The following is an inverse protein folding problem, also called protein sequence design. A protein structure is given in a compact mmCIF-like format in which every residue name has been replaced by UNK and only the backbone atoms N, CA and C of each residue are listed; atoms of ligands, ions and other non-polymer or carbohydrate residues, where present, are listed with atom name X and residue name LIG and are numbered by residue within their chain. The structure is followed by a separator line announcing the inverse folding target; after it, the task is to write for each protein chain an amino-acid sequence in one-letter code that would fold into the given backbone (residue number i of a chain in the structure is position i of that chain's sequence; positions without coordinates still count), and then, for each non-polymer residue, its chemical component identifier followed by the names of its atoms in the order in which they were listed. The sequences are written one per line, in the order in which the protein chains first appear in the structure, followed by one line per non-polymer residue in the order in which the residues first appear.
data_IF_203534207941
#
_entry.id   IF_203534207941
#
_cell.length_a   1.000
_cell.length_b   1.000
_cell.length_c   1.000
_cell.angle_alpha   90.00
_cell.angle_beta   90.00
_cell.angle_gamma   90.00
#
_symmetry.space_group_name_H-M   'P 1'
#
loop_
_entity.id
_entity.type
_entity.pdbx_description
1 polymer ?
#
# COMPACT_ATOMS: atom_id res chain seq x y z
N UNK A 1 -9.18 9.16 15.69
CA UNK A 1 -9.26 7.48 15.23
C UNK A 1 -7.45 7.04 14.43
N UNK A 2 -6.96 6.34 15.80
CA UNK A 2 -5.30 6.17 14.84
C UNK A 2 -5.46 4.88 14.08
N UNK A 3 -5.00 4.39 13.11
CA UNK A 3 -4.70 3.57 12.46
C UNK A 3 -3.98 3.06 12.87
N UNK A 4 -4.39 1.81 14.31
CA UNK A 4 -3.25 0.82 14.79
C UNK A 4 -2.85 -0.25 13.78
N UNK A 5 -2.17 0.01 13.35
CA UNK A 5 -1.15 -1.78 13.57
C UNK A 5 -2.09 -2.96 12.22
N UNK A 6 -1.70 -2.61 11.33
CA UNK A 6 -1.53 -3.77 10.25
C UNK A 6 0.29 -4.30 10.31
N UNK A 7 0.20 -5.09 11.56
CA UNK A 7 1.62 -6.25 11.04
C UNK A 7 1.38 -5.80 9.56
N UNK A 8 2.92 -6.17 8.66
CA UNK A 8 2.82 -5.96 7.47
C UNK A 8 2.66 -7.95 7.17
N UNK A 9 1.29 -7.82 6.67
CA UNK A 9 0.37 -9.13 6.65
C UNK A 9 0.91 -8.98 4.91
N UNK A 10 1.71 -10.29 4.99
CA UNK A 10 1.04 -10.83 3.17
C UNK A 10 0.18 -10.26 2.58
N UNK A 11 -0.96 -10.19 3.08
CA UNK A 11 -2.23 -10.13 2.26
C UNK A 11 -2.27 -8.63 1.41
N UNK A 12 -1.45 -7.59 2.29
CA UNK A 12 -0.94 -6.45 2.19
C UNK A 12 -0.40 -5.91 0.72
N UNK A 13 0.54 -7.35 0.74
CA UNK A 13 0.98 -7.09 -0.61
C UNK A 13 0.54 -7.60 -1.83
N UNK A 14 -0.31 -8.55 -1.79
CA UNK A 14 -1.25 -9.29 -2.82
C UNK A 14 -2.28 -7.84 -3.29
N UNK A 15 -2.71 -7.48 -2.26
CA UNK A 15 -3.82 -6.38 -2.63
C UNK A 15 -3.07 -5.04 -2.71
N UNK A 16 -1.93 -5.15 -3.08
CA UNK A 16 -0.80 -3.89 -3.32
C UNK A 16 -0.39 -4.28 -4.94
N UNK A 17 -0.92 -5.15 -5.45
CA UNK A 17 -0.36 -6.19 -6.77
C UNK A 17 1.14 -6.24 -6.75
N UNK A 18 1.61 -6.58 -5.53
CA UNK A 18 3.39 -6.53 -5.29
C UNK A 18 3.49 -8.23 -5.61
N UNK A 19 2.75 -9.08 -5.19
CA UNK A 19 2.05 -10.25 -5.77
C UNK A 19 0.91 -10.75 -6.46
N UNK A 20 0.83 -11.21 -7.44
CA UNK A 20 -0.56 -11.30 -8.05
C UNK A 20 -1.34 -12.15 -6.86
N UNK A 21 -2.31 -11.76 -7.58
CA UNK A 21 -3.50 -12.07 -6.72
C UNK A 21 -3.84 -13.80 -7.10
N UNK A 22 -3.87 -14.37 -7.96
CA UNK A 22 -3.74 -16.15 -8.24
C UNK A 22 -3.44 -16.58 -7.76
N UNK A 23 -4.10 -18.14 -7.82
CA UNK A 23 -3.29 -19.38 -6.88
C UNK A 23 -2.72 -19.80 -7.67
N UNK A 24 -2.57 -19.81 -9.15
CA UNK A 24 -1.90 -19.92 -10.49
C UNK A 24 -0.13 -19.96 -10.07
N UNK A 25 0.82 -20.56 -9.83
CA UNK A 25 2.08 -20.23 -10.39
C UNK A 25 2.21 -19.83 -8.69
N UNK A 26 2.04 -21.02 -7.69
CA UNK A 26 2.27 -20.67 -6.06
C UNK A 26 2.41 -21.51 -5.88
N UNK A 27 3.43 -21.92 -5.14
CA UNK A 27 3.15 -24.02 -3.79
C UNK A 27 3.24 -22.91 -2.54
N UNK A 28 2.17 -23.44 -2.47
CA UNK A 28 1.49 -23.02 -0.67
C UNK A 28 2.44 -24.30 0.19
N UNK A 29 2.34 -23.71 1.42
CA UNK A 29 2.70 -25.41 2.66
C UNK A 29 1.30 -25.72 2.48
N UNK A 30 1.07 -27.09 2.82
CA UNK A 30 -0.01 -27.77 3.13
C UNK A 30 -0.89 -27.26 4.21
N UNK A 31 -0.15 -26.95 5.60
CA UNK A 31 -1.00 -26.12 6.28
C UNK A 31 -1.42 -24.99 6.06
N UNK A 32 -1.03 -23.99 4.64
CA UNK A 32 -1.62 -22.94 4.93
C UNK A 32 -3.32 -23.42 3.60
N UNK A 33 -2.89 -24.27 3.06
CA UNK A 33 -3.71 -24.81 2.13
C UNK A 33 -4.90 -25.49 2.91
N UNK A 34 -4.92 -25.95 4.18
CA UNK A 34 -5.49 -26.88 5.08
C UNK A 34 -6.46 -25.59 5.80
N UNK A 35 -5.78 -24.75 6.30
CA UNK A 35 -6.70 -23.68 6.75
C UNK A 35 -7.92 -22.76 5.73
N UNK A 36 -6.81 -22.68 4.07
CA UNK A 36 -7.81 -22.10 3.45
C UNK A 36 -9.07 -23.15 3.41
N UNK A 37 -9.37 -24.59 3.52
CA UNK A 37 -10.16 -25.44 3.28
C UNK A 37 -11.21 -25.13 4.32
N UNK A 38 -10.69 -25.21 5.53
CA UNK A 38 -11.49 -24.94 6.53
C UNK A 38 -12.03 -23.92 6.69
N UNK A 39 -12.15 -22.24 5.70
CA UNK A 39 -12.51 -21.14 6.17
C UNK A 39 -13.23 -20.00 4.56
N UNK A 40 -12.91 -21.37 3.34
CA UNK A 40 -13.61 -20.98 1.89
C UNK A 40 -14.84 -21.49 1.91
N UNK A 41 -15.82 -20.86 1.42
CA UNK A 41 -17.57 -21.58 1.34
C UNK A 41 -17.61 -22.42 0.09
N UNK A 42 -18.42 -23.29 0.43
CA UNK A 42 -18.18 -24.15 -1.17
C UNK A 42 -19.80 -23.50 -1.85
N UNK A 43 -18.51 -22.76 -2.93
CA UNK A 43 -19.86 -21.89 -3.66
C UNK A 43 -19.43 -22.28 -5.07
N UNK A 44 -20.34 -22.11 -6.60
CA UNK A 44 -19.37 -22.06 -7.66
C UNK A 44 -19.52 -20.64 -7.80
N UNK A 45 -18.30 -20.40 -8.35
CA UNK A 45 -18.06 -19.18 -8.64
C UNK A 45 -17.05 -19.53 -10.36
N UNK A 46 -17.36 -19.32 -11.22
CA UNK A 46 -15.86 -19.01 -12.22
C UNK A 46 -14.94 -18.11 -12.49
N UNK A 47 -14.80 -16.90 -12.37
CA UNK A 47 -14.63 -15.70 -11.90
C UNK A 47 -14.09 -15.26 -10.74
N UNK A 48 -12.47 -14.97 -10.40
CA UNK A 48 -12.41 -14.07 -8.90
C UNK A 48 -12.05 -15.56 -8.20
N UNK A 49 -12.62 -16.72 -8.19
CA UNK A 49 -12.57 -17.90 -7.38
C UNK A 49 -11.35 -17.86 -6.69
N UNK A 50 -10.12 -17.37 -7.63
CA UNK A 50 -8.26 -17.53 -7.52
C UNK A 50 -7.77 -16.70 -6.75
N UNK A 51 -8.91 -15.27 -6.62
CA UNK A 51 -8.35 -14.06 -6.03
C UNK A 51 -8.93 -14.80 -4.99
N UNK A 52 -10.30 -14.77 -4.67
CA UNK A 52 -10.99 -15.32 -3.06
C UNK A 52 -9.77 -16.22 -2.39
N UNK A 53 -9.40 -17.24 -2.97
CA UNK A 53 -8.54 -18.49 -2.38
C UNK A 53 -6.68 -17.49 -2.41
N UNK A 54 -6.65 -16.95 -3.38
CA UNK A 54 -5.33 -16.41 -2.58
C UNK A 54 -5.18 -15.59 -1.56
N UNK A 55 -6.34 -14.89 -1.68
CA UNK A 55 -6.63 -13.65 -0.60
C UNK A 55 -6.61 -14.73 0.89
N UNK A 56 -7.49 -16.14 1.26
CA UNK A 56 -7.47 -16.06 1.87
C UNK A 56 -6.27 -17.54 2.33
N UNK A 57 -5.73 -17.46 1.60
CA UNK A 57 -4.17 -18.55 1.94
C UNK A 57 -3.29 -17.09 2.20
N UNK A 58 -3.37 -16.51 1.66
CA UNK A 58 -2.28 -15.16 1.90
C UNK A 58 -2.64 -14.29 3.64
N UNK A 59 -3.81 -14.45 4.37
CA UNK A 59 -3.88 -14.07 5.43
C UNK A 59 -2.96 -14.94 6.64
N UNK A 60 -3.01 -16.02 5.86
CA UNK A 60 -2.69 -17.53 6.86
C UNK A 60 -1.01 -17.87 6.51
N UNK A 61 -0.43 -17.09 5.13
CA UNK A 61 0.75 -17.04 5.15
C UNK A 61 1.91 -15.67 6.23
N UNK A 62 2.79 -16.76 6.08
CA UNK A 62 3.80 -15.85 7.66
C UNK A 62 5.31 -14.72 6.69
N UNK A 63 5.69 -15.56 5.51
CA UNK A 63 6.58 -15.33 4.75
C UNK A 63 6.40 -15.62 3.49
N UNK A 64 7.38 -15.13 2.60
CA UNK A 64 7.15 -15.91 0.99
C UNK A 64 8.66 -15.86 0.29
N UNK A 65 8.68 -16.90 -0.66
CA UNK A 65 10.56 -16.46 -1.30
C UNK A 65 10.02 -16.85 -2.36
N UNK A 66 10.69 -16.13 -3.37
CA UNK A 66 10.23 -15.48 -5.14
C UNK A 66 11.30 -16.71 -5.59
N UNK A 67 10.93 -17.63 -6.22
CA UNK A 67 11.78 -18.17 -7.56
C UNK A 67 11.84 -17.23 -8.98
N UNK A 68 13.28 -16.94 -9.20
CA UNK A 68 13.33 -15.94 -10.21
C UNK A 68 13.55 -16.68 -11.17
N UNK A 69 13.56 -17.99 -11.29
CA UNK A 69 13.80 -18.73 -12.70
C UNK A 69 12.40 -19.01 -12.62
N UNK A 70 12.13 -18.99 -14.75
CA UNK A 70 10.89 -18.81 -15.15
C UNK A 70 10.79 -20.65 -15.01
N UNK A 71 9.23 -20.98 -14.71
CA UNK A 71 9.42 -22.50 -14.82
C UNK A 71 8.23 -22.41 -15.81
N UNK A 72 7.56 -21.45 -16.26
CA UNK A 72 6.60 -22.15 -17.13
C UNK A 72 6.05 -21.10 -18.04
N UNK A 73 4.94 -21.20 -19.41
CA UNK A 73 4.80 -20.38 -20.23
C UNK A 73 3.39 -20.30 -20.13
N UNK A 74 2.60 -18.81 -19.63
CA UNK A 74 1.44 -18.78 -19.53
C UNK A 74 0.63 -17.98 -20.69
N UNK A 75 -0.37 -18.43 -21.27
CA UNK A 75 -1.24 -17.71 -21.97
C UNK A 75 -2.14 -17.15 -21.64
N UNK A 76 -1.78 -15.63 -21.47
CA UNK A 76 -3.24 -14.68 -20.82
C UNK A 76 -4.13 -14.58 -21.70
N UNK A 77 -4.00 -13.99 -22.99
CA UNK A 77 -5.30 -13.62 -23.88
C UNK A 77 -6.07 -14.42 -24.03
N UNK A 78 -5.98 -15.91 -23.85
CA UNK A 78 -7.35 -16.96 -24.15
C UNK A 78 -8.47 -16.73 -23.68
N UNK A 79 -8.61 -16.47 -22.45
CA UNK A 79 -9.19 -16.58 -21.34
C UNK A 79 -10.64 -15.24 -21.50
N UNK A 80 -11.85 -15.64 -21.08
CA UNK A 80 -12.87 -14.31 -21.18
C UNK A 80 -12.75 -13.20 -19.75
N UNK A 81 -12.04 -13.42 -19.15
CA UNK A 81 -11.40 -12.97 -18.27
C UNK A 81 -10.77 -11.61 -18.74
N UNK A 82 -9.87 -11.67 -19.71
CA UNK A 82 -9.05 -11.09 -20.94
C UNK A 82 -9.89 -10.01 -21.81
N UNK A 83 -11.10 -10.30 -22.12
CA UNK A 83 -12.06 -9.72 -22.89
C UNK A 83 -12.77 -8.52 -22.66
N UNK A 84 -13.20 -7.78 -23.20
CA UNK A 84 -14.03 -6.32 -23.44
C UNK A 84 -15.36 -6.62 -24.33
N UNK A 85 -16.13 -5.71 -23.69
CA UNK A 85 -17.64 -5.43 -24.09
C UNK A 85 -17.96 -5.33 -25.46
N UNK A 86 -16.85 -5.55 -26.50
CA UNK A 86 -17.05 -5.59 -27.77
C UNK A 86 -16.90 -7.31 -27.62
N UNK A 87 -16.93 -8.30 -27.41
CA UNK A 87 -15.88 -9.71 -27.72
C UNK A 87 -17.11 -10.68 -26.56
N UNK A 88 -17.68 -9.86 -25.77
CA UNK A 88 -18.85 -9.88 -24.64
C UNK A 88 -19.75 -10.01 -24.69
N UNK A 89 -20.86 -10.88 -24.72
CA UNK A 89 -22.05 -10.48 -24.30
C UNK A 89 -22.72 -9.82 -23.42
N UNK A 90 -23.95 -9.47 -23.03
CA UNK A 90 -24.28 -8.84 -21.53
C UNK A 90 -24.74 -9.89 -20.57
N UNK A 91 -24.70 -10.97 -20.82
CA UNK A 91 -25.16 -12.30 -19.63
C UNK A 91 -23.54 -12.36 -19.66
N UNK A 92 -23.12 -12.92 -20.36
CA UNK A 92 -21.28 -12.96 -19.36
C UNK A 92 -21.39 -11.93 -19.05
N UNK A 93 -20.86 -10.52 -19.13
CA UNK A 93 -20.53 -9.65 -18.46
C UNK A 93 -21.58 -9.13 -16.98
N UNK A 94 -22.77 -9.64 -17.36
CA UNK A 94 -23.54 -9.49 -15.90
C UNK A 94 -22.84 -10.92 -14.73
N UNK A 95 -23.06 -12.07 -15.54
CA UNK A 95 -21.96 -12.96 -14.64
C UNK A 95 -20.45 -12.61 -14.05
N UNK A 96 -19.80 -12.26 -14.98
CA UNK A 96 -18.54 -11.81 -14.39
C UNK A 96 -18.71 -10.74 -13.41
N UNK A 97 -19.68 -9.58 -13.34
CA UNK A 97 -19.78 -8.82 -12.40
C UNK A 97 -20.07 -9.48 -11.29
N UNK A 98 -21.53 -10.28 -11.16
CA UNK A 98 -22.09 -11.20 -10.01
C UNK A 98 -20.87 -12.12 -9.45
N UNK A 99 -20.01 -12.66 -10.10
CA UNK A 99 -18.99 -13.78 -9.81
C UNK A 99 -18.22 -12.70 -8.68
N UNK A 100 -17.61 -11.94 -9.33
CA UNK A 100 -17.06 -10.80 -8.45
C UNK A 100 -17.48 -10.56 -7.16
N UNK A 101 -18.32 -10.10 -7.39
CA UNK A 101 -19.17 -9.58 -5.99
C UNK A 101 -19.21 -10.76 -4.99
N UNK A 102 -19.64 -11.79 -5.61
CA UNK A 102 -19.88 -12.89 -4.33
C UNK A 102 -18.48 -13.26 -3.89
N UNK A 103 -17.14 -13.22 -4.54
CA UNK A 103 -15.92 -13.24 -4.09
C UNK A 103 -15.32 -12.30 -3.42
N UNK A 104 -15.88 -10.78 -3.31
CA UNK A 104 -15.50 -10.00 -2.74
C UNK A 104 -16.55 -10.25 -1.52
N UNK A 105 -17.63 -10.60 -1.37
CA UNK A 105 -18.54 -10.91 -0.41
C UNK A 105 -17.97 -11.87 0.79
N UNK A 106 -17.68 -13.25 -0.05
CA UNK A 106 -16.94 -14.06 0.66
C UNK A 106 -15.58 -13.75 1.17
N UNK A 107 -14.96 -13.07 1.03
CA UNK A 107 -13.52 -13.02 1.77
C UNK A 107 -13.97 -11.96 2.59
N UNK A 108 -15.07 -10.59 2.60
CA UNK A 108 -15.58 -10.22 3.63
C UNK A 108 -16.15 -10.83 4.98
N UNK A 109 -16.51 -12.12 4.46
CA UNK A 109 -17.56 -12.57 5.09
C UNK A 109 -16.56 -13.61 6.18
N UNK A 110 -15.62 -13.94 5.59
CA UNK A 110 -14.14 -14.47 5.96
C UNK A 110 -13.94 -13.27 6.63
N UNK A 111 -13.23 -12.33 6.76
CA UNK A 111 -12.40 -11.38 7.69
C UNK A 111 -12.83 -11.21 8.78
N UNK A 112 -14.68 -11.12 8.46
CA UNK A 112 -15.23 -11.00 9.62
C UNK A 112 -15.59 -12.50 10.62
N UNK A 113 -15.49 -13.71 10.26
CA UNK A 113 -15.49 -14.64 11.30
C UNK A 113 -14.08 -14.98 12.02
N UNK A 114 -12.88 -14.47 10.92
CA UNK A 114 -11.44 -14.39 11.60
C UNK A 114 -11.54 -12.96 13.17
N UNK A 115 -12.47 -12.38 12.70
CA UNK A 115 -12.69 -10.91 13.49
C UNK A 115 -11.56 -9.97 13.45
N UNK A 116 -11.26 -10.10 11.86
CA UNK A 116 -10.10 -8.84 11.18
C UNK A 116 -10.56 -8.00 10.55
N UNK A 117 -11.90 -7.44 10.14
CA UNK A 117 -12.79 -7.01 9.53
C UNK A 117 -12.43 -5.38 9.78
N UNK A 118 -11.95 -5.24 11.13
CA UNK A 118 -11.57 -4.02 11.35
C UNK A 118 -10.50 -3.32 10.89
N UNK A 119 -9.20 -4.24 10.96
CA UNK A 119 -8.01 -4.35 10.68
C UNK A 119 -7.77 -4.43 9.28
N UNK A 120 -8.11 -4.95 8.69
CA UNK A 120 -8.10 -5.02 7.23
C UNK A 120 -9.14 -4.07 6.34
N UNK A 121 -9.87 -3.51 6.97
CA UNK A 121 -11.32 -2.97 6.43
C UNK A 121 -10.99 -2.19 5.05
N UNK A 122 -10.10 -1.12 5.41
CA UNK A 122 -9.20 -0.25 4.24
C UNK A 122 -8.74 -1.25 3.29
N UNK A 123 -8.16 -2.52 3.46
CA UNK A 123 -7.53 -3.53 2.52
C UNK A 123 -8.47 -3.64 1.52
N UNK A 124 -10.02 -4.19 2.60
CA UNK A 124 -11.44 -4.78 1.82
C UNK A 124 -11.85 -3.46 0.71
N UNK A 125 -11.60 -2.38 0.86
CA UNK A 125 -12.19 -1.50 0.37
C UNK A 125 -11.28 -1.43 -1.12
N UNK A 126 -9.80 -1.42 -0.62
CA UNK A 126 -9.03 -0.89 -1.85
C UNK A 126 -9.05 -1.93 -2.92
N UNK A 127 -9.64 -3.44 -2.12
CA UNK A 127 -9.50 -4.47 -3.28
C UNK A 127 -10.91 -4.46 -4.10
N UNK A 128 -12.09 -4.39 -3.16
CA UNK A 128 -13.11 -3.76 -4.18
C UNK A 128 -13.39 -2.68 -5.08
N UNK A 129 -12.67 -1.79 -4.89
CA UNK A 129 -12.34 -0.70 -5.77
C UNK A 129 -11.56 -0.78 -7.21
N UNK A 130 -10.67 -2.16 -6.85
CA UNK A 130 -9.80 -2.53 -7.86
C UNK A 130 -10.50 -2.85 -8.61
N UNK A 131 -11.56 -4.23 -8.10
CA UNK A 131 -12.51 -5.15 -9.06
C UNK A 131 -13.37 -4.50 -9.69
N UNK A 132 -13.93 -3.17 -9.28
CA UNK A 132 -14.86 -2.17 -9.53
C UNK A 132 -14.20 -1.56 -10.93
N UNK A 133 -13.03 -1.07 -10.74
CA UNK A 133 -12.48 -0.44 -12.07
C UNK A 133 -11.93 -1.51 -13.06
N UNK A 134 -11.17 -2.80 -12.95
CA UNK A 134 -10.14 -3.80 -13.49
C UNK A 134 -12.39 -4.44 -14.21
N UNK A 135 -13.42 -4.06 -14.06
CA UNK A 135 -14.51 -4.48 -14.81
C UNK A 135 -15.43 -3.00 -15.37
N UNK A 136 -15.01 -2.19 -14.81
CA UNK A 136 -15.47 -1.30 -15.66
C UNK A 136 -15.11 -0.38 -16.79
N UNK A 137 -13.37 -1.01 -17.02
CA UNK A 137 -12.26 -0.24 -17.74
C UNK A 137 -12.56 -1.35 -18.94
N UNK A 138 -13.52 -2.44 -18.66
CA UNK A 138 -13.98 -3.31 -20.16
C UNK A 138 -15.10 -2.78 -21.01
N UNK A 139 -15.60 -1.68 -20.28
CA UNK A 139 -16.99 -1.15 -21.44
C UNK A 139 -16.41 -0.41 -21.94
N UNK A 140 -16.68 -0.62 -23.21
CA UNK A 140 -16.47 0.26 -24.28
C UNK A 140 -17.03 1.00 -24.77
N UNK A 141 -16.90 2.36 -25.79
CA UNK A 141 -17.78 3.11 -25.44
C UNK A 141 -18.68 3.54 -24.97
N UNK A 142 -18.41 3.41 -23.38
CA UNK A 142 -19.41 4.25 -22.39
C UNK A 142 -20.93 3.58 -22.58
N UNK A 143 -20.97 2.28 -23.44
CA UNK A 143 -22.68 1.70 -23.11
C UNK A 143 -22.86 1.76 -21.94
N UNK A 144 -24.32 2.41 -21.45
CA UNK A 144 -24.94 2.59 -20.57
C UNK A 144 -25.61 1.51 -20.39
N UNK A 145 -25.51 -0.14 -20.73
CA UNK A 145 -26.41 -1.41 -20.40
C UNK A 145 -25.13 -2.16 -19.70
N UNK A 146 -24.13 -1.75 -19.99
CA UNK A 146 -22.96 -2.67 -19.04
C UNK A 146 -22.77 -1.70 -17.43
N UNK A 147 -22.77 -0.22 -17.75
CA UNK A 147 -22.50 0.84 -17.00
C UNK A 147 -23.85 0.12 -15.63
N UNK A 148 -25.33 -0.24 -16.16
CA UNK A 148 -25.81 -0.08 -15.48
C UNK A 148 -25.72 -1.76 -14.94
N UNK A 149 -25.36 -2.75 -15.30
CA UNK A 149 -25.09 -4.31 -14.92
C UNK A 149 -23.93 -3.97 -13.60
N UNK A 150 -22.59 -3.38 -13.98
CA UNK A 150 -21.66 -3.19 -13.07
C UNK A 150 -22.36 -2.10 -12.15
N UNK A 151 -22.89 -1.13 -12.09
CA UNK A 151 -24.06 -0.65 -10.33
C UNK A 151 -24.48 -1.11 -9.82
N UNK A 152 -25.28 -2.33 -10.62
CA UNK A 152 -26.38 -3.28 -9.98
C UNK A 152 -25.47 -4.12 -8.58
N UNK A 153 -23.95 -4.30 -8.93
CA UNK A 153 -23.33 -5.09 -8.01
C UNK A 153 -22.73 -4.53 -6.61
N UNK A 154 -22.00 -3.32 -7.67
CA UNK A 154 -20.69 -2.57 -6.99
C UNK A 154 -21.65 -1.20 -6.22
N UNK A 155 -21.53 -1.33 -5.16
CA UNK A 155 -21.73 -0.04 -3.78
C UNK A 155 -20.50 0.61 -4.14
N UNK A 156 -21.13 2.31 -4.32
CA UNK A 156 -20.85 3.13 -4.61
C UNK A 156 -20.28 3.85 -3.39
N UNK A 157 -20.90 4.03 -2.17
CA UNK A 157 -20.48 4.13 -1.22
C UNK A 157 -19.56 3.51 -0.48
N UNK A 158 -18.71 2.24 -0.84
CA UNK A 158 -17.62 1.83 -0.52
C UNK A 158 -16.84 2.47 -1.32
N UNK A 159 -16.96 2.80 -2.67
CA UNK A 159 -15.67 2.94 -3.59
C UNK A 159 -15.33 4.26 -3.10
N UNK A 160 -16.24 5.47 -2.82
CA UNK A 160 -16.21 6.90 -2.92
C UNK A 160 -15.80 6.64 -0.97
N UNK A 161 -16.13 5.79 -0.18
CA UNK A 161 -15.04 5.86 0.97
C UNK A 161 -13.63 5.31 0.94
N UNK A 162 -13.27 4.17 -0.01
CA UNK A 162 -12.09 4.85 -0.46
C UNK A 162 -11.07 5.31 -1.40
N UNK A 163 -12.06 5.89 -2.09
CA UNK A 163 -11.23 7.33 -2.80
C UNK A 163 -11.21 8.51 -1.96
N UNK A 164 -11.86 8.60 -0.79
CA UNK A 164 -11.72 9.42 0.11
C UNK A 164 -10.76 9.34 1.03
N UNK A 165 -10.92 7.93 1.93
CA UNK A 165 -9.52 7.68 2.55
C UNK A 165 -7.79 7.77 1.99
N UNK A 166 -8.29 7.18 0.51
CA UNK A 166 -6.64 7.37 -0.57
C UNK A 166 -6.39 8.96 -0.42
N UNK A 167 -7.32 9.98 -0.70
CA UNK A 167 -6.84 11.10 -0.58
C UNK A 167 -6.10 11.87 0.44
N UNK A 168 -6.39 11.28 1.84
CA UNK A 168 -5.82 11.29 3.38
C UNK A 168 -4.40 11.26 3.12
N UNK A 169 -4.44 9.76 2.80
CA UNK A 169 -3.07 9.48 2.77
C UNK A 169 -1.99 10.29 1.62
N UNK A 170 -2.35 10.00 0.44
CA UNK A 170 -1.99 10.99 -0.63
C UNK A 170 -1.12 12.64 0.19
N UNK A 171 -2.14 13.00 0.53
CA UNK A 171 -2.20 14.16 1.74
C UNK A 171 -0.57 14.46 2.17
N UNK A 172 -0.74 13.41 3.11
CA UNK A 172 -0.26 12.49 4.35
C UNK A 172 1.16 12.67 3.74
N UNK A 173 1.33 11.86 3.26
CA UNK A 173 2.93 11.48 2.01
C UNK A 173 3.45 12.82 1.58
N UNK A 174 2.39 13.47 0.43
CA UNK A 174 2.98 15.16 0.74
C UNK A 174 3.38 15.70 1.46
N UNK A 175 2.86 15.67 2.58
CA UNK A 175 3.20 16.34 3.99
C UNK A 175 4.67 16.04 4.28
N UNK A 176 4.69 14.46 4.32
CA UNK A 176 6.31 14.43 4.58
C UNK A 176 7.25 14.31 3.72
N UNK A 177 6.80 14.83 2.05
CA UNK A 177 7.76 14.86 1.45
C UNK A 177 8.35 16.42 1.94
N UNK A 178 7.46 17.28 1.70
CA UNK A 178 7.37 18.45 2.32
C UNK A 178 8.11 19.01 3.68
N UNK A 179 8.03 18.18 4.50
CA UNK A 179 8.56 18.24 5.56
C UNK A 179 10.08 17.86 5.60
N UNK A 180 10.42 16.41 4.38
CA UNK A 180 11.89 16.31 4.50
C UNK A 180 12.32 17.24 3.37
N UNK A 181 12.08 18.25 2.87
CA UNK A 181 12.35 19.17 2.38
C UNK A 181 13.21 20.58 2.84
N UNK A 182 11.89 20.58 3.72
CA UNK A 182 12.15 21.79 4.32
C UNK A 182 13.05 21.46 5.80
N UNK A 183 13.41 19.87 5.89
CA UNK A 183 14.54 19.65 6.60
C UNK A 183 15.72 19.29 6.32
N UNK A 184 15.51 19.20 5.03
CA UNK A 184 16.59 19.08 4.04
C UNK A 184 18.43 19.86 4.65
N UNK A 185 17.84 20.60 4.80
CA UNK A 185 19.11 21.69 5.24
C UNK A 185 19.79 21.97 6.44
N UNK A 186 18.92 20.91 7.61
CA UNK A 186 19.74 20.62 8.75
C UNK A 186 20.71 19.98 8.73
N UNK A 187 21.51 19.67 9.47
CA UNK A 187 22.99 18.95 9.74
C UNK A 187 22.45 17.46 10.29
N UNK A 188 21.24 17.52 11.12
CA UNK A 188 20.95 17.13 11.93
C UNK A 188 19.45 17.17 12.12
N UNK A 189 18.64 15.53 11.94
CA UNK A 189 17.60 15.46 12.14
C UNK A 189 16.72 14.24 12.67
N UNK A 190 15.76 13.77 13.42
CA UNK A 190 15.09 12.39 13.35
C UNK A 190 13.72 12.98 13.53
N UNK A 191 13.55 11.93 12.59
CA UNK A 191 11.61 12.54 12.10
C UNK A 191 11.29 10.71 12.85
N UNK A 192 9.92 10.80 13.33
CA UNK A 192 9.27 9.63 13.87
C UNK A 192 8.17 9.43 12.47
N UNK A 193 7.56 8.41 12.08
CA UNK A 193 7.17 8.57 11.58
C UNK A 193 6.20 7.07 11.30
N UNK A 194 4.90 6.32 11.39
CA UNK A 194 4.47 5.11 12.09
C UNK A 194 5.20 4.31 12.20
N UNK A 195 6.29 3.02 11.84
CA UNK A 195 7.39 2.24 12.26
C UNK A 195 8.63 2.58 11.91
N UNK A 196 8.68 3.65 11.66
CA UNK A 196 9.71 4.28 11.31
C UNK A 196 10.35 5.53 11.78
N UNK A 197 11.66 5.37 12.00
CA UNK A 197 12.59 6.41 12.64
C UNK A 197 13.38 6.71 11.66
N UNK A 198 13.79 7.93 11.14
CA UNK A 198 14.30 8.40 9.88
C UNK A 198 15.62 9.15 10.44
N UNK A 199 16.80 9.13 10.65
CA UNK A 199 17.85 9.47 11.37
C UNK A 199 18.34 10.36 9.98
N UNK A 200 18.60 11.55 9.70
CA UNK A 200 19.81 12.28 8.85
C UNK A 200 20.67 12.48 9.73
N UNK A 201 21.94 12.19 9.11
CA UNK A 201 23.35 13.19 9.78
C UNK A 201 24.63 13.73 8.95
N UNK A 202 25.16 14.60 8.57
CA UNK A 202 25.75 15.27 7.84
C UNK A 202 25.26 14.65 6.12
N UNK A 203 23.64 14.74 6.11
CA UNK A 203 23.82 13.89 4.54
C UNK A 203 23.28 12.11 4.63
N UNK A 204 23.80 11.93 5.28
CA UNK A 204 23.58 10.23 5.56
C UNK A 204 22.30 10.12 5.99
N UNK A 205 21.48 9.72 5.21
CA UNK A 205 19.78 9.09 5.88
C UNK A 205 20.04 7.33 6.05
N UNK A 206 19.69 7.47 7.67
CA UNK A 206 19.16 5.94 8.20
C UNK A 206 18.12 5.92 8.13
N UNK A 207 17.62 4.82 7.76
CA UNK A 207 16.27 4.63 8.58
C UNK A 207 16.14 3.38 9.17
N UNK A 208 15.33 3.01 10.28
CA UNK A 208 15.26 2.32 11.40
C UNK A 208 13.89 1.74 11.15
N UNK A 209 13.29 0.58 11.34
CA UNK A 209 11.92 -0.24 11.72
C UNK A 209 12.06 -0.23 13.08
N UNK A 210 10.70 0.51 13.64
CA UNK A 210 10.39 0.37 14.74
C UNK A 210 9.24 -0.74 15.18
N UNK A 211 9.31 -1.09 16.48
CA UNK A 211 8.10 -2.55 16.91
C UNK A 211 6.86 -1.26 17.12
N UNK A 212 7.26 -0.31 17.61
CA UNK A 212 6.20 0.85 17.91
C UNK A 212 5.53 1.90 16.91
N UNK A 213 3.79 2.51 16.80
CA UNK A 213 3.52 2.98 15.93
C UNK A 213 3.55 4.71 16.41
N UNK A 214 4.38 5.51 15.82
CA UNK A 214 4.29 6.94 16.29
C UNK A 214 3.23 7.24 15.21
N UNK A 215 2.01 8.04 16.13
CA UNK A 215 0.60 7.96 15.11
C UNK A 215 0.39 9.91 14.77
N UNK A 216 1.85 10.06 15.28
CA UNK A 216 1.79 11.60 14.54
C UNK A 216 3.26 11.33 14.37
N UNK A 217 3.31 12.95 13.28
CA UNK A 217 5.16 13.26 12.92
C UNK A 217 5.63 13.95 13.86
N UNK A 218 6.55 13.20 14.30
CA UNK A 218 7.32 13.81 15.50
C UNK A 218 8.58 14.30 14.72
N UNK A 219 9.36 15.26 14.90
CA UNK A 219 10.47 15.83 14.68
C UNK A 219 11.18 16.32 15.54
N UNK A 220 12.62 16.33 15.65
CA UNK A 220 13.80 16.20 16.56
C UNK A 220 14.84 16.72 15.29
N UNK A 221 14.89 18.34 15.38
CA UNK A 221 15.81 19.19 15.10
C UNK A 221 17.10 19.69 15.65
N UNK A 222 18.11 19.72 15.73
CA UNK A 222 19.20 20.21 16.61
C UNK A 222 19.47 21.61 15.33
N UNK A 223 18.43 22.58 15.61
CA UNK A 223 18.36 23.36 14.80
C UNK A 223 19.42 24.99 15.67
N UNK A 224 19.49 25.03 16.82
CA UNK A 224 20.01 25.87 17.89
C UNK A 224 20.98 25.63 18.37
N UNK A 225 21.62 24.38 19.10
CA UNK A 225 22.89 23.60 19.82
C UNK A 225 23.60 23.48 18.89
N UNK A 226 23.47 22.86 17.70
CA UNK A 226 24.54 22.42 16.98
C UNK A 226 24.91 23.68 16.21
N UNK A 227 24.25 24.86 15.56
CA UNK A 227 24.33 25.99 15.11
C UNK A 227 25.55 26.72 16.17
N UNK A 228 25.72 26.30 17.27
CA UNK A 228 26.74 26.66 18.40
C UNK A 228 27.65 25.97 18.71
N UNK A 229 27.87 24.92 17.92
CA UNK A 229 28.93 23.88 18.20
C UNK A 229 29.65 23.37 17.20
N UNK A 230 28.67 23.89 15.61
CA UNK A 230 29.24 23.83 14.23
C UNK A 230 28.51 24.87 13.48
N UNK A 231 29.61 25.99 12.45
CA UNK A 231 29.27 26.85 12.36
C UNK A 231 29.90 27.48 11.25
N UNK A 232 30.44 28.09 10.39
CA UNK A 232 30.61 29.04 9.29
C UNK A 232 30.56 30.12 9.11
N UNK A 233 31.27 31.24 9.56
CA UNK A 233 30.72 32.67 9.31
C UNK A 233 31.68 33.33 9.16
N UNK A 234 31.35 34.26 8.38
CA UNK A 234 32.01 35.42 7.42
C UNK A 234 31.98 36.70 7.75
N UNK A 235 33.02 37.35 8.36
CA UNK A 235 33.00 38.74 8.56
C UNK A 235 33.75 39.30 7.76
N UNK A 236 33.50 41.33 7.44
CA UNK A 236 34.45 42.51 7.30
C UNK A 236 35.26 42.77 8.01
N UNK A 237 36.51 42.65 9.06
CA UNK A 237 36.87 43.52 9.85
C UNK A 237 37.58 44.14 9.53
N UNK A 238 38.25 45.97 9.56
CA UNK A 238 39.15 46.51 9.12
C UNK A 238 39.12 46.32 7.22
N UNK A 239 37.94 46.24 6.58
CA UNK A 239 38.00 45.76 5.21
C UNK A 239 39.25 44.57 4.71
N UNK A 240 38.97 43.41 5.64
CA UNK A 240 39.38 41.88 5.20
C UNK A 240 38.52 41.40 5.86
N UNK A 241 38.23 40.43 4.85
CA UNK A 241 37.32 38.91 5.10
C UNK A 241 38.21 38.13 6.07
N UNK A 242 37.45 38.06 7.06
CA UNK A 242 37.76 37.03 7.92
C UNK A 242 36.48 36.14 8.22
N UNK A 243 37.19 35.07 8.57
CA UNK A 243 36.16 33.27 8.27
C UNK A 243 36.60 32.83 9.32
N UNK A 244 35.27 32.94 10.48
CA UNK A 244 34.72 31.88 12.09
C UNK A 244 34.44 30.73 11.33
N UNK A 245 35.23 29.76 12.01
CA UNK A 245 34.94 28.02 12.07
C UNK A 245 34.99 27.88 13.75
N UNK A 246 33.33 27.85 13.99
CA UNK A 246 32.93 26.64 15.33
C UNK A 246 33.02 25.43 14.66
N UNK A 247 33.49 24.54 15.69
CA UNK A 247 34.05 23.08 15.56
C UNK A 247 33.85 22.41 17.06
N UNK A 248 32.89 21.69 17.28
CA UNK A 248 32.72 21.59 18.86
C UNK A 248 32.98 22.55 19.85
N UNK A 249 32.34 23.46 19.30
CA UNK A 249 32.40 25.02 20.26
C UNK A 249 33.86 25.79 20.51
N UNK A 250 34.61 25.24 19.88
CA UNK A 250 35.95 25.87 19.58
C UNK A 250 35.76 26.84 18.28
N UNK A 251 36.50 28.09 18.31
CA UNK A 251 36.47 28.73 17.08
C UNK A 251 37.73 28.89 16.48
N UNK A 252 37.68 29.02 15.17
CA UNK A 252 39.04 29.57 14.74
C UNK A 252 38.87 30.61 13.79
N UNK A 253 40.02 31.32 13.03
CA UNK A 253 39.72 32.14 12.48
C UNK A 253 40.63 32.30 11.68
N UNK A 254 40.31 32.59 10.52
CA UNK A 254 40.99 32.35 8.86
C UNK A 254 40.78 33.61 8.49
#
# INVERSE_FOLDING_TARGET
MSIAMMKLNLLNEVINQRISHNMWNKVFHRRIIDKLIENISDIQIMNAEDMLQCLIAFYFAKSYKVIQKPLYIYYADIGVSNKNTNEIDITKYDYLCRSTKIALDEFYNFLVKVKSNITYGFLFSKIYYNQYNYLFEKIKNNNEEYIKIIEKYFDKSIINQYLHLQKYNEIENNNLEELNYKLSPYFFYIIFIDYKIIIKLFGIRIVIKNKECFNKIIVISLSNFLRRLFSINTKKIEGKKITFLNLLGLKFKF
#
